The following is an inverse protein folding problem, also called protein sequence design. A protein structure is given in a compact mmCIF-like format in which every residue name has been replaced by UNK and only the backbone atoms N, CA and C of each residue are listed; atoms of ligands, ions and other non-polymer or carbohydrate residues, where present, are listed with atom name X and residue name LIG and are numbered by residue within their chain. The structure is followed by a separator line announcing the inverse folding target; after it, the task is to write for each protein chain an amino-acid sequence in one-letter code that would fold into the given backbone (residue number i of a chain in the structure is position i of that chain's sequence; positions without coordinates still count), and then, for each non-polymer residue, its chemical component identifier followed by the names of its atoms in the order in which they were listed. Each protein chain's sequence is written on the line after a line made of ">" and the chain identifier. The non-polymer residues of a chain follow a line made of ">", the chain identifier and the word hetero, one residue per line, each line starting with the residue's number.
data_IF_624812336808
#
_entry.id   IF_624812336808
#
_cell.length_a   1.000
_cell.length_b   1.000
_cell.length_c   1.000
_cell.angle_alpha   90.00
_cell.angle_beta   90.00
_cell.angle_gamma   90.00
#
_symmetry.space_group_name_H-M   'P 1'
#
loop_
_entity.id
_entity.type
_entity.pdbx_description
1 polymer ?
#
# COMPACT_ATOMS: atom_id res chain seq x y z
N UNK A 1 9.39 4.85 -27.58
CA UNK A 1 8.65 4.93 -28.19
C UNK A 1 8.81 6.12 -29.16
N UNK A 2 8.90 5.43 -30.32
CA UNK A 2 8.88 6.04 -31.52
C UNK A 2 7.47 6.99 -32.10
N UNK A 3 7.92 8.03 -32.52
CA UNK A 3 6.94 9.08 -33.48
C UNK A 3 7.43 9.91 -34.18
N UNK A 4 6.74 10.25 -35.03
CA UNK A 4 6.71 12.05 -35.82
C UNK A 4 6.81 13.09 -35.37
N UNK A 5 6.83 14.21 -35.26
CA UNK A 5 6.74 14.96 -35.19
C UNK A 5 5.38 16.12 -36.39
N UNK A 6 4.05 16.01 -36.21
CA UNK A 6 2.94 16.59 -37.12
C UNK A 6 3.12 17.93 -36.89
N UNK A 7 3.54 18.78 -35.89
CA UNK A 7 3.12 20.17 -35.43
C UNK A 7 4.83 20.48 -34.46
N UNK A 8 4.43 21.03 -34.76
CA UNK A 8 5.63 21.91 -33.99
C UNK A 8 5.48 23.48 -33.13
N UNK A 9 5.45 23.26 -32.29
CA UNK A 9 4.79 24.52 -30.62
C UNK A 9 5.76 24.67 -29.78
N UNK A 10 6.12 25.92 -29.23
CA UNK A 10 6.31 26.37 -28.08
C UNK A 10 5.51 26.23 -26.74
N UNK A 11 6.10 25.48 -26.01
CA UNK A 11 6.97 24.73 -25.45
C UNK A 11 7.05 23.19 -25.95
N UNK A 12 6.05 23.05 -26.50
CA UNK A 12 5.53 21.46 -27.02
C UNK A 12 5.21 21.15 -28.36
N UNK A 13 5.70 20.44 -29.16
CA UNK A 13 5.39 19.65 -30.04
C UNK A 13 4.38 18.62 -30.20
N UNK A 14 3.56 18.38 -31.06
CA UNK A 14 2.62 17.42 -31.72
C UNK A 14 3.24 16.39 -31.89
N UNK A 15 2.87 14.91 -31.58
CA UNK A 15 3.88 13.43 -32.47
C UNK A 15 2.99 13.10 -32.39
N UNK A 16 3.09 11.99 -33.64
CA UNK A 16 1.88 10.84 -34.27
C UNK A 16 3.06 9.83 -33.72
N UNK A 17 2.68 9.09 -32.53
CA UNK A 17 3.35 8.44 -31.93
C UNK A 17 3.12 6.93 -33.66
N UNK A 18 4.06 5.98 -33.36
CA UNK A 18 3.49 4.24 -34.26
C UNK A 18 3.00 3.06 -33.90
N UNK A 19 2.52 3.76 -32.47
CA UNK A 19 0.82 2.80 -31.85
C UNK A 19 -0.55 4.14 -32.43
N UNK A 20 -0.28 4.58 -33.06
CA UNK A 20 -1.68 5.50 -33.83
C UNK A 20 -1.78 6.58 -32.53
N UNK A 21 -1.31 6.45 -31.70
CA UNK A 21 -1.37 7.91 -30.53
C UNK A 21 -0.86 9.21 -30.92
N UNK A 22 -1.70 10.27 -30.35
CA UNK A 22 -1.04 11.52 -30.34
C UNK A 22 -1.23 12.15 -29.21
N UNK A 23 0.08 12.41 -28.95
CA UNK A 23 0.91 13.41 -27.59
C UNK A 23 1.55 14.48 -27.94
N UNK A 24 1.65 14.68 -26.51
CA UNK A 24 2.66 15.90 -26.68
C UNK A 24 3.97 15.80 -26.14
N UNK A 25 5.31 15.96 -26.80
CA UNK A 25 6.66 16.02 -26.69
C UNK A 25 7.14 17.43 -25.82
N UNK A 26 7.87 17.64 -25.16
CA UNK A 26 8.61 18.92 -25.40
C UNK A 26 9.37 19.17 -26.31
N UNK A 27 9.08 20.80 -27.28
CA UNK A 27 10.08 20.35 -28.28
C UNK A 27 11.72 20.60 -28.48
N UNK A 28 12.30 19.52 -28.92
CA UNK A 28 13.53 19.11 -29.19
C UNK A 28 14.15 20.60 -29.98
N UNK A 29 15.48 20.51 -29.73
CA UNK A 29 16.42 21.57 -30.45
C UNK A 29 15.98 21.27 -31.87
N UNK A 30 15.70 22.40 -32.67
CA UNK A 30 15.61 22.15 -33.93
C UNK A 30 14.27 21.01 -34.52
N UNK A 31 13.38 21.18 -33.95
CA UNK A 31 12.69 20.24 -34.32
C UNK A 31 11.95 20.77 -35.13
N UNK A 32 11.27 19.51 -36.27
CA UNK A 32 10.62 20.00 -37.58
C UNK A 32 9.61 18.93 -37.39
N UNK A 33 8.82 19.35 -38.54
CA UNK A 33 7.91 18.51 -39.20
C UNK A 33 8.15 17.39 -39.77
N UNK A 34 8.07 16.15 -39.69
CA UNK A 34 8.17 14.58 -40.20
C UNK A 34 10.00 14.18 -39.60
N UNK A 35 10.15 15.13 -38.62
CA UNK A 35 11.44 14.41 -37.83
C UNK A 35 10.78 13.18 -36.72
N UNK A 36 11.27 12.06 -36.99
CA UNK A 36 11.68 10.76 -35.82
C UNK A 36 12.39 11.32 -34.82
N UNK A 37 11.16 10.98 -33.57
CA UNK A 37 11.68 11.48 -32.52
C UNK A 37 11.84 9.95 -31.38
N UNK A 38 12.37 9.54 -30.50
CA UNK A 38 12.35 8.66 -29.41
C UNK A 38 12.06 9.60 -28.05
N UNK A 39 10.59 9.11 -27.64
CA UNK A 39 10.40 9.42 -26.53
C UNK A 39 10.84 7.97 -25.37
N UNK A 40 11.59 8.39 -24.70
CA UNK A 40 12.19 7.63 -23.20
C UNK A 40 10.65 7.75 -22.45
N UNK A 41 10.10 6.50 -21.85
CA UNK A 41 9.16 6.90 -20.75
C UNK A 41 9.99 6.88 -19.41
N UNK A 42 9.67 7.99 -18.67
CA UNK A 42 10.12 8.51 -17.42
C UNK A 42 9.21 7.18 -16.65
N UNK A 43 10.50 6.31 -16.29
CA UNK A 43 10.01 5.04 -15.42
C UNK A 43 9.93 5.64 -13.60
N UNK A 44 10.50 6.78 -13.39
CA UNK A 44 11.16 7.21 -11.96
C UNK A 44 9.79 6.63 -10.88
N UNK A 45 8.95 7.27 -11.75
CA UNK A 45 7.51 7.21 -10.16
C UNK A 45 7.34 5.64 -9.87
N UNK A 46 7.31 5.09 -11.29
CA UNK A 46 7.24 3.37 -11.17
C UNK A 46 8.10 3.11 -10.03
N UNK A 47 9.32 2.92 -10.20
CA UNK A 47 10.58 2.37 -9.50
C UNK A 47 10.14 3.31 -8.47
N UNK A 48 9.83 4.14 -7.67
CA UNK A 48 9.84 4.96 -6.91
C UNK A 48 8.50 4.11 -5.93
N UNK A 49 7.52 3.51 -6.60
CA UNK A 49 6.60 2.87 -5.87
C UNK A 49 6.69 1.75 -5.48
N UNK A 50 7.13 0.76 -6.24
CA UNK A 50 8.00 -0.40 -6.30
C UNK A 50 8.89 -0.41 -4.95
N UNK A 51 9.77 0.40 -4.62
CA UNK A 51 10.69 0.58 -3.75
C UNK A 51 10.12 0.34 -2.47
N UNK A 52 9.13 1.62 -2.26
CA UNK A 52 8.09 1.60 -1.28
C UNK A 52 7.14 0.29 -1.04
N UNK A 53 6.79 -0.04 -1.72
CA UNK A 53 6.20 -1.23 -1.27
C UNK A 53 7.02 -2.82 -1.07
N UNK A 54 8.34 -2.33 -1.81
CA UNK A 54 9.35 -3.77 -1.41
C UNK A 54 9.74 -3.19 0.06
N UNK A 55 10.04 -2.06 -0.05
CA UNK A 55 10.35 -1.33 1.98
C UNK A 55 9.00 -1.92 2.90
N UNK A 56 7.52 -1.72 2.97
CA UNK A 56 6.63 -2.41 3.34
C UNK A 56 6.62 -3.19 3.52
N UNK A 57 6.81 -4.54 2.80
CA UNK A 57 6.18 -5.89 2.91
C UNK A 57 7.86 -6.43 3.50
N UNK A 58 9.06 -5.54 3.50
CA UNK A 58 10.09 -6.19 4.28
C UNK A 58 10.07 -5.69 5.73
N UNK A 59 9.38 -4.36 6.03
CA UNK A 59 9.35 -4.51 7.33
C UNK A 59 7.87 -5.35 8.08
N UNK A 60 7.16 -5.85 7.10
CA UNK A 60 6.01 -6.65 7.31
C UNK A 60 6.61 -8.18 7.58
N UNK A 61 7.35 -8.66 7.07
CA UNK A 61 7.94 -9.73 7.11
C UNK A 61 9.07 -10.01 8.65
N UNK A 62 10.09 -8.63 8.72
CA UNK A 62 10.87 -8.37 10.21
C UNK A 62 10.02 -8.10 11.19
N UNK A 63 8.74 -7.82 10.98
CA UNK A 63 7.61 -7.65 12.21
C UNK A 63 6.81 -9.26 12.48
N UNK A 64 6.25 -10.37 11.43
CA UNK A 64 6.17 -11.21 11.72
C UNK A 64 7.32 -12.23 12.32
N UNK A 65 8.97 -11.89 11.48
CA UNK A 65 9.76 -12.88 12.20
C UNK A 65 10.02 -12.74 13.84
N UNK A 66 10.10 -11.59 14.11
CA UNK A 66 9.91 -10.92 15.48
C UNK A 66 8.78 -11.87 16.37
N UNK A 67 7.66 -11.59 16.10
CA UNK A 67 6.53 -12.21 16.60
C UNK A 67 6.74 -13.58 16.81
N UNK A 68 7.14 -14.46 15.54
CA UNK A 68 7.43 -16.02 15.57
C UNK A 68 8.93 -16.33 16.62
N UNK A 69 9.64 -15.36 16.38
CA UNK A 69 10.61 -15.57 17.78
C UNK A 69 10.76 -15.57 19.12
N UNK A 70 9.89 -14.05 19.13
CA UNK A 70 9.34 -13.84 20.68
C UNK A 70 8.18 -14.54 20.30
N UNK A 71 7.21 -15.15 20.21
CA UNK A 71 6.08 -16.00 20.69
C UNK A 71 7.07 -17.92 20.64
N UNK A 72 7.81 -17.71 20.42
CA UNK A 72 8.56 -19.02 20.26
C UNK A 72 9.16 -19.07 21.99
N UNK A 73 9.23 -18.40 22.65
CA UNK A 73 9.29 -17.84 24.39
C UNK A 73 7.74 -17.78 24.49
N UNK A 74 6.28 -17.85 24.02
CA UNK A 74 4.94 -17.39 24.13
C UNK A 74 4.43 -19.00 24.07
N UNK A 75 5.48 -20.27 24.70
CA UNK A 75 4.32 -21.02 25.04
C UNK A 75 4.05 -21.06 26.25
N UNK A 76 2.72 -20.55 26.62
CA UNK A 76 2.26 -20.86 28.04
C UNK A 76 1.82 -19.19 28.41
N UNK A 77 1.21 -18.98 27.67
CA UNK A 77 -0.03 -17.67 27.94
C UNK A 77 -1.35 -18.00 27.68
N UNK A 78 -1.53 -19.32 27.46
CA UNK A 78 -2.97 -19.55 27.63
C UNK A 78 -4.13 -18.72 28.55
N UNK A 79 -3.19 -17.94 29.53
CA UNK A 79 -3.82 -17.26 30.67
C UNK A 79 -5.10 -16.51 29.90
N UNK A 80 -4.53 -15.87 28.78
CA UNK A 80 -5.93 -14.92 28.11
C UNK A 80 -7.02 -15.21 28.09
N UNK A 81 -7.44 -16.39 27.10
CA UNK A 81 -8.65 -16.78 26.90
C UNK A 81 -9.15 -17.66 28.29
N UNK A 82 -8.59 -18.09 29.00
CA UNK A 82 -9.29 -18.18 30.36
C UNK A 82 -9.89 -17.33 31.36
N UNK A 83 -8.47 -16.21 31.62
CA UNK A 83 -8.41 -15.43 32.54
C UNK A 83 -9.88 -14.40 31.93
N UNK A 84 -10.20 -14.40 30.90
CA UNK A 84 -10.90 -13.29 29.86
C UNK A 84 -12.33 -14.64 30.48
N UNK A 85 -12.46 -15.90 30.43
CA UNK A 85 -13.54 -16.01 30.39
C UNK A 85 -13.84 -16.73 32.12
N UNK A 86 -12.63 -16.10 32.87
CA UNK A 86 -13.28 -16.33 34.15
C UNK A 86 -13.42 -15.15 34.93
N UNK A 87 -13.47 -13.70 34.39
CA UNK A 87 -13.67 -12.84 34.75
C UNK A 87 -15.39 -12.58 34.40
N UNK A 88 -15.51 -12.72 32.88
CA UNK A 88 -16.93 -13.05 32.45
C UNK A 88 -17.49 -13.34 33.48
N UNK A 89 -17.58 -14.99 34.14
CA UNK A 89 -18.35 -15.89 34.51
C UNK A 89 -18.12 -15.17 36.60
N UNK A 90 -17.54 -14.31 36.54
CA UNK A 90 -17.19 -13.71 38.18
C UNK A 90 -18.38 -12.34 37.47
N UNK A 91 -18.41 -11.52 36.66
CA UNK A 91 -19.51 -10.94 36.42
C UNK A 91 -20.86 -11.08 36.52
N UNK A 92 -20.78 -12.38 35.70
CA UNK A 92 -22.59 -12.69 35.82
C UNK A 92 -22.82 -13.27 37.15
N UNK A 93 -22.19 -14.08 37.61
CA UNK A 93 -22.10 -14.15 39.35
C UNK A 93 -22.36 -12.71 40.09
N UNK A 94 -21.69 -11.81 40.19
CA UNK A 94 -21.95 -10.89 40.76
C UNK A 94 -23.62 -10.11 40.26
N UNK A 95 -23.85 -9.88 39.35
CA UNK A 95 -25.12 -9.34 38.78
C UNK A 95 -26.44 -10.49 39.21
N UNK A 96 -26.19 -11.77 39.39
CA UNK A 96 -26.72 -12.45 39.43
C UNK A 96 -27.74 -12.74 41.61
N UNK A 97 -26.28 -12.24 42.14
CA UNK A 97 -26.21 -12.40 43.48
C UNK A 97 -26.63 -11.04 43.27
N UNK A 98 -26.58 -9.66 42.92
CA UNK A 98 -27.49 -8.66 43.09
C UNK A 98 -28.62 -8.48 43.22
N UNK A 99 -29.02 -9.23 42.06
CA UNK A 99 -30.49 -9.90 41.54
C UNK A 99 -31.52 -10.35 42.87
N UNK A 100 -30.68 -11.53 43.13
CA UNK A 100 -31.60 -12.08 44.64
C UNK A 100 -31.66 -11.46 45.74
N UNK A 101 -30.54 -10.16 45.74
CA UNK A 101 -30.24 -9.52 47.03
C UNK A 101 -31.51 -8.22 47.14
N UNK A 102 -31.96 -7.93 45.39
CA UNK A 102 -33.07 -7.06 45.55
C UNK A 102 -34.54 -7.85 45.77
N UNK A 103 -34.82 -8.77 45.61
CA UNK A 103 -35.77 -9.51 45.82
C UNK A 103 -36.32 -9.80 47.76
N UNK A 104 -35.41 -9.36 48.50
CA UNK A 104 -35.62 -10.05 49.76
C UNK A 104 -35.48 -7.84 50.98
N UNK A 105 -36.58 -7.43 50.29
CA UNK A 105 -37.35 -6.64 50.81
C UNK A 105 -38.40 -6.16 51.21
#
# INVERSE_FOLDING_TARGET
>A
MEGVIVQVGEPKSIVLFNNGKIGAIPTPEGGRVGMVVTVKPNNRLKILLIAVAAALLLSAGIAIGVMTVSRGTETQTETGYDWQRGQEKRQELMNTWQDKTGEQK
#
